data_IF_655877717310
#
_entry.id   IF_655877717310
#
_cell.length_a   1.000
_cell.length_b   1.000
_cell.length_c   1.000
_cell.angle_alpha   90.00
_cell.angle_beta   90.00
_cell.angle_gamma   90.00
#
_symmetry.space_group_name_H-M   'P 1'
#
loop_
_entity.id
_entity.type
_entity.pdbx_description
1 polymer ?
#
# COMPACT_ATOMS: atom_id res chain seq x y z
N UNK A 1 8.49 3.65 0.46
CA UNK A 1 7.29 3.81 0.14
C UNK A 1 7.72 3.10 -1.49
N UNK A 2 6.88 1.67 -1.54
CA UNK A 2 7.07 1.35 -3.50
C UNK A 2 5.56 2.08 -4.51
N UNK A 3 6.14 2.23 -5.32
CA UNK A 3 5.03 2.54 -5.95
C UNK A 3 4.80 1.68 -7.61
N UNK A 4 3.92 1.26 -8.07
CA UNK A 4 3.86 0.64 -9.49
C UNK A 4 2.83 1.76 -10.32
N UNK A 5 3.70 1.76 -11.50
CA UNK A 5 3.06 2.85 -12.53
C UNK A 5 2.87 2.27 -13.94
N UNK A 6 1.90 2.29 -14.69
CA UNK A 6 1.62 2.38 -16.16
C UNK A 6 1.86 3.23 -16.43
N UNK A 7 3.02 3.07 -17.80
CA UNK A 7 3.30 4.56 -18.39
C UNK A 7 3.13 4.84 -19.72
N UNK A 8 2.55 5.34 -20.48
CA UNK A 8 1.75 5.59 -21.91
C UNK A 8 3.07 5.88 -22.49
N UNK A 9 3.56 5.04 -23.38
CA UNK A 9 4.72 4.80 -24.49
C UNK A 9 4.79 6.00 -25.66
N UNK A 10 3.00 6.18 -26.06
CA UNK A 10 2.55 7.25 -27.08
C UNK A 10 1.61 7.62 -26.40
N UNK A 11 0.99 8.93 -27.27
CA UNK A 11 -0.63 9.31 -27.05
C UNK A 11 -1.68 8.20 -27.38
N UNK A 12 -2.00 8.24 -26.08
CA UNK A 12 -3.32 6.80 -26.00
C UNK A 12 -4.66 7.42 -25.79
N UNK A 13 -5.97 6.86 -26.29
CA UNK A 13 -7.23 7.08 -26.09
C UNK A 13 -7.21 6.00 -25.47
N UNK A 14 -8.58 6.02 -24.66
CA UNK A 14 -9.50 4.77 -24.17
C UNK A 14 -11.10 5.26 -23.76
N UNK A 15 -12.15 4.88 -24.81
CA UNK A 15 -13.03 4.39 -24.31
C UNK A 15 -13.97 3.69 -23.16
N UNK A 16 -14.42 3.76 -22.10
CA UNK A 16 -15.01 3.59 -21.22
C UNK A 16 -16.81 3.42 -21.38
N UNK A 17 -17.34 2.17 -22.51
CA UNK A 17 -18.61 2.93 -22.89
C UNK A 17 -19.82 3.14 -22.04
N UNK A 18 -19.79 2.21 -20.98
CA UNK A 18 -20.43 2.07 -20.05
C UNK A 18 -21.29 3.31 -18.80
N UNK A 19 -19.68 3.92 -19.01
CA UNK A 19 -19.44 5.27 -18.04
C UNK A 19 -19.60 6.54 -18.88
N UNK A 20 -19.68 6.07 -20.52
CA UNK A 20 -19.99 7.19 -21.41
C UNK A 20 -18.54 8.44 -21.30
N UNK A 21 -17.25 7.31 -20.69
CA UNK A 21 -16.13 8.18 -20.25
C UNK A 21 -14.93 8.30 -21.87
N UNK A 22 -14.73 9.44 -22.37
CA UNK A 22 -13.30 9.25 -22.79
C UNK A 22 -12.18 9.83 -22.47
N UNK A 23 -11.05 9.05 -22.40
CA UNK A 23 -9.88 9.05 -21.20
C UNK A 23 -8.33 9.37 -22.55
N UNK A 24 -7.95 10.13 -22.02
CA UNK A 24 -6.62 10.36 -23.10
C UNK A 24 -5.81 10.57 -22.68
N UNK A 25 -4.85 9.76 -22.57
CA UNK A 25 -3.40 9.68 -21.70
C UNK A 25 -2.09 10.08 -23.09
N UNK A 26 -1.60 11.16 -22.84
CA UNK A 26 -0.87 11.55 -23.38
C UNK A 26 1.14 10.98 -22.95
N UNK A 27 1.65 10.67 -24.58
CA UNK A 27 2.90 10.38 -23.66
C UNK A 27 3.68 10.59 -23.02
N UNK A 28 4.28 9.25 -21.92
CA UNK A 28 4.83 10.01 -21.04
C UNK A 28 4.03 9.87 -19.67
N UNK A 29 2.69 9.89 -19.95
CA UNK A 29 1.28 10.54 -18.60
C UNK A 29 1.37 9.15 -18.15
N UNK A 30 1.91 8.78 -16.77
CA UNK A 30 1.38 7.42 -15.90
C UNK A 30 0.48 7.49 -14.82
N UNK A 31 -0.48 6.44 -14.74
CA UNK A 31 -1.37 5.80 -14.18
C UNK A 31 -0.61 4.79 -12.85
N UNK A 32 -0.86 5.90 -11.54
CA UNK A 32 -0.13 4.58 -10.28
C UNK A 32 -1.19 3.72 -10.13
N UNK A 33 -0.50 2.78 -10.38
CA UNK A 33 -1.91 1.36 -10.03
C UNK A 33 -1.72 0.96 -8.38
N UNK A 34 -0.74 1.28 -7.99
CA UNK A 34 -0.52 0.75 -6.88
C UNK A 34 0.85 0.69 -6.12
N UNK A 35 0.67 1.09 -4.45
CA UNK A 35 1.28 1.76 -3.43
C UNK A 35 1.26 0.53 -2.57
N UNK A 36 2.41 -0.17 -3.00
CA UNK A 36 3.34 -0.85 -1.51
C UNK A 36 3.93 -0.64 -0.80
N UNK A 37 3.06 0.25 0.57
CA UNK A 37 4.12 0.81 2.00
C UNK A 37 4.61 -0.05 2.87
N UNK A 38 5.78 0.17 3.35
CA UNK A 38 6.86 -0.40 3.79
C UNK A 38 6.78 0.11 4.90
N UNK A 39 7.04 -0.50 6.18
CA UNK A 39 6.72 0.07 7.79
C UNK A 39 8.31 -0.32 8.71
N UNK A 40 8.48 0.28 9.14
CA UNK A 40 9.60 0.54 10.50
C UNK A 40 8.99 0.14 11.40
N UNK A 41 9.30 -0.76 12.26
CA UNK A 41 8.79 -1.23 13.69
C UNK A 41 8.07 -0.27 14.69
N UNK A 42 8.54 1.10 14.55
CA UNK A 42 7.87 2.08 15.23
C UNK A 42 6.71 2.78 14.47
N UNK A 43 6.36 2.86 12.86
CA UNK A 43 5.45 2.49 12.37
C UNK A 43 4.24 1.91 12.28
N UNK A 44 4.44 0.59 12.47
CA UNK A 44 3.83 -0.30 12.64
C UNK A 44 2.98 -0.38 14.20
N UNK A 45 3.80 -0.07 15.29
CA UNK A 45 3.70 0.09 16.65
C UNK A 45 2.49 1.41 16.92
N UNK A 46 2.39 2.25 16.04
CA UNK A 46 1.90 3.11 16.20
C UNK A 46 0.94 2.70 14.84
N UNK A 47 0.20 1.99 13.88
CA UNK A 47 -0.72 1.36 13.52
C UNK A 47 -1.77 0.94 14.50
N UNK A 48 -0.89 -0.06 15.26
CA UNK A 48 -1.35 -0.81 16.28
C UNK A 48 -2.23 0.10 17.70
N UNK A 49 -1.11 0.70 17.73
CA UNK A 49 -1.97 2.15 19.32
C UNK A 49 -3.36 2.13 18.21
N UNK A 50 -3.20 3.00 17.65
CA UNK A 50 -4.37 3.50 16.75
C UNK A 50 -5.34 2.67 16.56
N UNK A 51 -5.32 1.33 16.43
CA UNK A 51 -6.23 0.45 15.92
C UNK A 51 -6.98 -0.42 17.61
N UNK A 52 -6.33 0.22 18.77
CA UNK A 52 -6.36 -0.38 20.32
C UNK A 52 -5.90 -1.61 20.23
N UNK A 53 -4.77 -2.27 19.63
CA UNK A 53 -4.19 -3.20 19.58
C UNK A 53 -2.81 -3.69 20.34
N UNK A 54 -2.21 -4.26 20.78
CA UNK A 54 -1.35 -4.32 21.32
C UNK A 54 -0.31 -5.57 20.74
N UNK A 55 0.89 -5.42 20.14
CA UNK A 55 1.83 -6.47 20.16
C UNK A 55 2.14 -7.85 21.63
N UNK A 56 1.67 -8.57 21.01
CA UNK A 56 2.45 -10.14 21.95
C UNK A 56 3.31 -10.93 21.54
N UNK A 57 3.69 -11.46 19.91
CA UNK A 57 4.97 -11.91 19.46
C UNK A 57 5.07 -11.22 18.55
N UNK A 58 6.28 -11.02 18.08
CA UNK A 58 7.06 -10.24 16.87
C UNK A 58 8.17 -11.49 16.35
N UNK A 59 7.94 -11.72 14.98
CA UNK A 59 8.48 -12.61 14.44
C UNK A 59 9.29 -12.11 13.12
N UNK A 60 10.30 -12.56 12.94
CA UNK A 60 10.77 -11.73 11.85
C UNK A 60 12.50 -12.58 11.14
N UNK A 61 12.09 -12.59 9.84
CA UNK A 61 13.20 -13.57 8.90
C UNK A 61 14.70 -13.46 9.92
N UNK A 62 15.97 -13.98 9.56
CA UNK A 62 17.07 -13.32 10.00
C UNK A 62 17.79 -12.31 9.66
N UNK A 63 17.54 -11.85 8.06
CA UNK A 63 17.70 -10.95 7.86
C UNK A 63 16.79 -9.14 7.94
N UNK A 64 15.76 -9.57 9.21
CA UNK A 64 14.93 -8.74 9.27
C UNK A 64 13.98 -7.92 8.14
N UNK A 65 13.84 -8.53 7.00
CA UNK A 65 13.00 -7.93 5.60
C UNK A 65 11.79 -7.90 5.99
N UNK A 66 11.40 -8.77 6.60
CA UNK A 66 9.61 -9.32 6.80
C UNK A 66 9.03 -9.41 8.88
N UNK A 67 8.17 -8.69 8.57
CA UNK A 67 7.64 -9.44 9.94
C UNK A 67 6.39 -10.00 9.90
N UNK A 68 5.85 -11.10 11.03
CA UNK A 68 4.59 -11.03 11.19
C UNK A 68 4.56 -10.86 12.83
N UNK A 69 3.53 -9.89 12.72
CA UNK A 69 2.98 -9.75 14.37
C UNK A 69 1.95 -10.24 14.93
N UNK A 70 1.69 -10.99 15.86
CA UNK A 70 0.78 -11.36 16.57
C UNK A 70 -0.02 -10.02 17.48
N UNK A 71 -1.14 -9.87 17.45
CA UNK A 71 -1.60 -9.06 18.30
C UNK A 71 -2.88 -9.57 19.08
N UNK A 72 -2.72 -8.65 20.11
CA UNK A 72 -4.10 -8.87 20.48
C UNK A 72 -5.01 -7.59 20.96
N UNK A 73 -6.25 -7.66 21.38
CA UNK A 73 -6.94 -6.70 22.15
C UNK A 73 -6.54 -6.14 23.39
N UNK A 74 -6.32 -4.67 23.60
CA UNK A 74 -5.70 -3.61 24.52
C UNK A 74 -7.45 -3.99 25.30
N UNK A 75 -7.29 -4.64 26.53
CA UNK A 75 -8.52 -4.83 27.43
C UNK A 75 -8.57 -4.01 28.47
N UNK A 76 -7.78 -3.06 28.66
CA UNK A 76 -7.08 -1.97 29.60
C UNK A 76 -7.54 -0.71 29.02
N UNK A 77 -7.84 -0.50 27.68
CA UNK A 77 -7.88 0.91 27.60
C UNK A 77 -9.80 1.21 27.17
#
# INVERSE_FOLDING_TARGET
QIEMHLKARSDTGAHIADLGLKVCIRRGETILTEISRKFTPAQAQNCFDEAGLVPVRWFTDPQAWFSLVELAVDHER
#
